data_IF_376335384740
#
_entry.id   IF_376335384740
#
_cell.length_a   1.000
_cell.length_b   1.000
_cell.length_c   1.000
_cell.angle_alpha   90.00
_cell.angle_beta   90.00
_cell.angle_gamma   90.00
#
_symmetry.space_group_name_H-M   'P 1'
#
loop_
_entity.id
_entity.type
_entity.pdbx_description
1 polymer ?
#
# COMPACT_ATOMS: atom_id res chain seq x y z
N UNK A 1 15.11 6.31 -9.05
CA UNK A 1 14.83 6.61 -7.55
C UNK A 1 15.03 5.02 -6.90
N UNK A 2 15.98 5.72 -5.62
CA UNK A 2 16.65 4.56 -4.90
C UNK A 2 15.08 3.75 -4.18
N UNK A 3 15.16 2.16 -3.85
CA UNK A 3 13.50 1.89 -3.41
C UNK A 3 13.73 2.27 -2.29
N UNK A 4 15.31 1.68 -1.57
CA UNK A 4 15.20 1.78 0.11
C UNK A 4 15.34 3.03 0.69
N UNK A 5 15.77 4.00 0.21
CA UNK A 5 15.66 5.38 0.27
C UNK A 5 14.71 5.87 1.08
N UNK A 6 14.90 6.28 2.81
CA UNK A 6 13.34 6.57 3.82
C UNK A 6 12.72 7.82 2.87
N UNK A 7 11.70 7.89 3.47
CA UNK A 7 10.74 9.17 3.02
C UNK A 7 9.94 9.43 3.92
N UNK A 8 9.70 10.60 4.23
CA UNK A 8 8.80 10.62 4.95
C UNK A 8 7.34 10.85 5.01
N UNK A 9 6.69 10.42 6.14
CA UNK A 9 5.43 9.58 5.76
C UNK A 9 4.13 11.10 6.08
N UNK A 10 4.23 11.92 5.05
CA UNK A 10 3.52 13.19 5.84
C UNK A 10 3.80 13.83 6.80
N UNK A 11 3.31 14.07 7.47
CA UNK A 11 4.44 14.74 8.96
C UNK A 11 4.09 14.22 10.10
N UNK A 12 3.87 12.91 10.61
CA UNK A 12 3.29 11.47 11.07
C UNK A 12 4.61 11.34 12.01
N UNK A 13 5.92 11.77 11.92
CA UNK A 13 7.52 11.61 12.02
C UNK A 13 7.94 10.26 11.87
N UNK A 14 7.07 9.18 11.49
CA UNK A 14 7.62 8.36 10.91
C UNK A 14 8.26 8.09 9.12
N UNK A 15 9.07 7.74 9.05
CA UNK A 15 10.07 7.33 7.49
C UNK A 15 9.60 6.00 7.11
N UNK A 16 9.41 5.59 5.80
CA UNK A 16 9.17 4.53 5.23
C UNK A 16 10.18 4.36 3.90
N UNK A 17 10.41 3.31 3.59
CA UNK A 17 11.42 3.10 2.24
C UNK A 17 10.51 3.11 1.05
N UNK A 18 10.87 3.66 -0.03
CA UNK A 18 10.03 4.48 -1.07
C UNK A 18 9.39 2.89 -1.93
N UNK A 19 10.34 1.86 -1.51
CA UNK A 19 9.79 0.41 -1.94
C UNK A 19 9.09 -0.21 -0.51
N UNK A 20 8.03 -0.61 -0.27
CA UNK A 20 7.55 -1.05 0.91
C UNK A 20 7.35 -2.42 0.48
N UNK A 21 7.49 -3.56 1.55
CA UNK A 21 7.16 -5.10 1.19
C UNK A 21 5.63 -5.40 2.08
N UNK A 22 4.94 -5.52 0.99
CA UNK A 22 3.43 -6.02 1.28
C UNK A 22 3.38 -7.60 1.62
N UNK A 23 2.81 -7.47 2.47
CA UNK A 23 2.42 -9.12 3.59
C UNK A 23 1.16 -10.12 2.92
N UNK A 24 0.21 -9.50 2.18
CA UNK A 24 -0.91 -10.22 1.53
C UNK A 24 0.10 -11.43 0.45
N UNK A 25 0.99 -11.42 -0.11
CA UNK A 25 1.91 -12.37 -0.88
C UNK A 25 2.08 -13.73 0.03
N UNK A 26 2.82 -13.24 1.14
CA UNK A 26 3.17 -14.31 2.24
C UNK A 26 2.42 -15.27 2.99
N UNK A 27 0.82 -14.88 2.51
CA UNK A 27 -0.07 -15.83 2.72
C UNK A 27 -0.10 -17.11 1.69
N UNK A 28 0.79 -16.59 1.15
CA UNK A 28 0.68 -17.87 -0.27
C UNK A 28 1.69 -18.22 -1.48
N UNK A 29 2.92 -17.30 -0.37
CA UNK A 29 4.11 -17.91 -0.76
C UNK A 29 4.22 -19.36 -0.23
N UNK A 30 5.36 -19.79 -1.01
CA UNK A 30 5.77 -21.10 -0.41
C UNK A 30 5.75 -21.51 1.28
N UNK A 31 6.82 -22.37 1.79
CA UNK A 31 6.70 -22.72 2.88
C UNK A 31 7.57 -21.42 3.78
N UNK A 32 8.00 -21.90 5.32
CA UNK A 32 8.12 -20.88 5.78
C UNK A 32 9.73 -20.58 5.30
N UNK A 33 10.78 -21.50 4.92
CA UNK A 33 11.85 -21.07 4.29
C UNK A 33 11.78 -20.24 3.34
N UNK A 34 11.11 -20.96 2.41
CA UNK A 34 11.21 -19.59 1.40
C UNK A 34 10.81 -18.00 1.86
N UNK A 35 9.39 -17.83 2.73
CA UNK A 35 9.35 -16.92 3.19
C UNK A 35 10.41 -15.85 3.75
N UNK A 36 10.97 -16.96 4.44
CA UNK A 36 12.32 -15.82 5.59
C UNK A 36 13.41 -16.09 4.23
N UNK A 37 13.66 -16.72 3.85
CA UNK A 37 14.61 -16.14 3.03
C UNK A 37 14.55 -15.11 1.76
N UNK A 38 13.14 -15.18 1.13
CA UNK A 38 12.47 -13.56 0.70
C UNK A 38 12.38 -12.58 1.72
N UNK A 39 12.47 -12.62 2.85
CA UNK A 39 12.39 -11.76 3.62
C UNK A 39 13.81 -10.90 4.32
N UNK A 40 14.68 -12.01 4.22
CA UNK A 40 16.62 -12.20 3.74
C UNK A 40 16.79 -10.89 2.67
N UNK A 41 16.28 -11.34 1.87
CA UNK A 41 16.44 -10.56 0.69
C UNK A 41 16.13 -8.99 0.60
N UNK A 42 15.11 -9.32 1.33
CA UNK A 42 14.18 -7.86 1.36
C UNK A 42 15.08 -6.63 2.45
N UNK A 43 15.11 -7.77 3.54
CA UNK A 43 16.60 -6.70 4.10
C UNK A 43 17.84 -6.57 3.97
N UNK A 44 18.47 -7.46 3.34
CA UNK A 44 19.74 -7.05 2.46
C UNK A 44 19.33 -6.11 1.91
N UNK A 45 18.76 -5.82 1.24
CA UNK A 45 18.63 -4.88 -0.17
C UNK A 45 18.18 -3.10 0.43
N UNK A 46 18.10 -3.70 1.49
CA UNK A 46 17.74 -1.91 2.88
C UNK A 46 16.29 -1.52 2.70
N UNK A 47 15.31 -2.56 2.05
CA UNK A 47 14.00 -2.33 2.41
C UNK A 47 13.32 -2.33 4.16
N UNK A 48 12.53 -0.95 4.51
CA UNK A 48 12.87 -1.20 5.88
C UNK A 48 11.16 -0.70 6.38
N UNK A 49 10.29 -1.01 5.63
CA UNK A 49 8.81 -0.69 5.50
C UNK A 49 8.02 -2.37 5.28
N UNK A 50 7.83 -2.90 6.13
CA UNK A 50 7.09 -3.90 6.20
C UNK A 50 5.37 -3.79 6.42
N UNK A 51 4.68 -4.25 5.54
CA UNK A 51 2.77 -3.76 6.12
C UNK A 51 2.16 -5.27 5.50
N UNK A 52 1.42 -5.56 6.97
CA UNK A 52 0.70 -6.58 6.85
C UNK A 52 -0.82 -6.82 7.14
N UNK A 53 -1.78 -7.48 7.88
CA UNK A 53 -2.99 -7.64 8.25
C UNK A 53 -3.37 -8.75 8.73
N UNK A 54 -4.54 -8.72 10.40
CA UNK A 54 -4.33 -10.21 10.72
C UNK A 54 -5.24 -10.73 9.49
N UNK A 55 -6.28 -10.40 8.48
CA UNK A 55 -6.66 -11.16 7.50
C UNK A 55 -5.74 -11.76 6.54
N UNK A 56 -4.44 -11.98 6.47
CA UNK A 56 -3.57 -12.33 5.64
C UNK A 56 -2.73 -13.41 6.08
N UNK A 57 -3.38 -14.40 6.62
CA UNK A 57 -3.37 -16.20 6.99
C UNK A 57 -2.37 -15.68 7.81
N UNK A 58 -1.25 -16.55 7.70
CA UNK A 58 0.14 -16.76 8.51
C UNK A 58 1.31 -15.27 8.40
N UNK A 59 0.73 -14.46 7.61
CA UNK A 59 1.83 -13.17 7.31
C UNK A 59 2.41 -12.34 8.38
N UNK A 60 1.20 -12.08 9.62
CA UNK A 60 1.90 -11.61 10.92
C UNK A 60 3.07 -12.22 11.48
N UNK A 61 2.82 -13.62 11.54
CA UNK A 61 3.46 -14.88 12.50
C UNK A 61 4.91 -14.78 11.42
N UNK A 62 4.93 -14.87 10.40
CA UNK A 62 6.25 -14.86 9.92
C UNK A 62 6.95 -13.61 9.33
N UNK A 63 6.32 -12.78 9.48
CA UNK A 63 6.79 -11.36 9.53
C UNK A 63 7.57 -11.59 11.26
N UNK A 64 6.75 -11.53 11.97
CA UNK A 64 6.88 -11.37 13.75
C UNK A 64 8.63 -12.71 13.64
N UNK A 65 8.44 -13.46 12.91
CA UNK A 65 9.70 -14.51 12.77
C UNK A 65 10.89 -13.86 12.26
N UNK A 66 10.66 -13.60 11.13
CA UNK A 66 11.73 -13.21 10.01
C UNK A 66 12.43 -11.82 10.90
N UNK A 67 11.56 -10.75 11.32
CA UNK A 67 12.31 -9.60 11.95
C UNK A 67 12.81 -9.66 13.32
N UNK A 68 12.34 -10.74 13.85
CA UNK A 68 12.57 -10.86 15.27
C UNK A 68 14.05 -10.84 15.31
N UNK A 69 15.23 -10.92 14.81
CA UNK A 69 16.96 -11.10 14.61
C UNK A 69 17.66 -9.76 14.14
N UNK A 70 16.63 -8.77 14.18
CA UNK A 70 16.42 -7.57 13.72
C UNK A 70 16.21 -6.08 14.96
N UNK A 71 16.94 -5.36 15.44
CA UNK A 71 16.77 -3.73 16.10
C UNK A 71 15.04 -3.58 15.79
N UNK A 72 14.13 -3.44 16.98
CA UNK A 72 12.98 -3.02 16.23
C UNK A 72 12.24 -1.54 15.60
N UNK A 73 14.02 -0.68 16.01
CA UNK A 73 13.78 0.35 15.93
C UNK A 73 14.26 0.70 14.48
N UNK A 74 14.74 -0.45 13.54
CA UNK A 74 15.37 -0.42 12.52
C UNK A 74 14.54 -0.64 11.44
N UNK A 75 13.57 -0.73 11.26
CA UNK A 75 12.18 -1.37 10.61
C UNK A 75 11.14 -0.33 11.06
N UNK A 76 9.99 0.10 9.73
CA UNK A 76 8.45 0.20 10.12
C UNK A 76 7.77 -1.00 9.86
N UNK A 77 6.90 -1.33 10.53
CA UNK A 77 5.97 -2.16 10.64
C UNK A 77 4.60 -1.88 10.87
N UNK A 78 3.80 -2.02 10.15
CA UNK A 78 2.47 -1.92 9.75
C UNK A 78 1.21 -2.88 9.90
N UNK A 79 0.25 -2.67 10.71
CA UNK A 79 -0.67 -4.19 10.53
C UNK A 79 -2.31 -3.09 10.04
N UNK A 80 -2.96 -4.01 10.61
CA UNK A 80 -4.79 -3.49 10.68
C UNK A 80 -5.38 -3.66 11.26
N UNK A 81 -6.76 -3.02 11.68
CA UNK A 81 -7.76 -3.54 11.92
C UNK A 81 -8.88 -3.40 11.88
N UNK A 82 -10.21 -3.93 12.25
CA UNK A 82 -11.64 -4.04 11.63
C UNK A 82 -12.13 -4.85 10.95
N UNK A 83 -11.20 -5.30 9.91
CA UNK A 83 -11.79 -6.15 8.88
C UNK A 83 -10.67 -7.72 9.64
N UNK A 84 -11.34 -8.73 10.13
CA UNK A 84 -11.16 -10.02 10.66
C UNK A 84 -10.94 -10.96 9.89
N UNK A 85 -10.35 -12.05 9.45
CA UNK A 85 -9.86 -12.88 8.92
C UNK A 85 -11.06 -14.12 8.95
N UNK A 86 -11.69 -14.19 7.91
CA UNK A 86 -12.81 -14.82 7.62
C UNK A 86 -12.31 -16.35 6.58
N UNK A 87 -13.62 -17.39 6.53
CA UNK A 87 -13.30 -18.51 5.99
C UNK A 87 -13.53 -17.64 4.45
N UNK A 88 -13.14 -18.60 3.30
CA UNK A 88 -12.88 -18.30 2.00
C UNK A 88 -14.04 -17.93 1.25
N UNK A 89 -14.40 -16.48 0.65
CA UNK A 89 -15.78 -16.30 0.11
C UNK A 89 -16.58 -15.06 1.60
N UNK A 90 -16.38 -15.85 2.59
CA UNK A 90 -16.94 -14.40 3.59
C UNK A 90 -15.91 -13.49 3.74
N UNK A 91 -17.12 -12.11 4.66
CA UNK A 91 -16.27 -10.91 4.85
C UNK A 91 -17.11 -10.69 6.50
N UNK A 92 -15.95 -10.41 7.00
CA UNK A 92 -16.09 -10.22 8.75
C UNK A 92 -15.60 -9.05 9.08
N UNK A 93 -16.38 -8.09 9.33
CA UNK A 93 -16.04 -6.49 9.80
C UNK A 93 -16.30 -6.42 11.72
N UNK A 94 -15.48 -6.20 12.01
CA UNK A 94 -16.15 -5.29 13.58
C UNK A 94 -15.26 -4.13 14.03
N UNK A 95 -15.89 -3.12 13.86
CA UNK A 95 -15.13 -1.91 14.26
C UNK A 95 -15.11 -1.24 15.64
N UNK A 96 -15.94 -2.15 16.67
CA UNK A 96 -15.50 -1.99 17.59
C UNK A 96 -14.56 -1.72 18.86
N UNK A 97 -14.72 -1.22 19.61
CA UNK A 97 -13.77 -0.81 20.50
C UNK A 97 -13.02 -2.11 20.71
N UNK A 98 -13.67 -3.15 21.60
CA UNK A 98 -13.48 -4.50 21.94
C UNK A 98 -12.91 -5.45 21.05
N UNK A 99 -13.24 -5.35 20.15
CA UNK A 99 -12.82 -6.10 19.09
C UNK A 99 -11.57 -5.62 18.37
N UNK A 100 -11.18 -4.44 18.28
CA UNK A 100 -10.48 -3.68 17.58
C UNK A 100 -9.00 -3.95 18.50
N UNK A 101 -9.25 -4.08 20.25
CA UNK A 101 -8.45 -4.07 21.12
C UNK A 101 -8.00 -5.67 20.95
N UNK A 102 -8.92 -6.71 20.87
CA UNK A 102 -8.22 -8.22 20.50
C UNK A 102 -7.73 -8.46 19.75
N UNK A 103 -8.14 -7.68 18.66
CA UNK A 103 -7.45 -8.15 17.50
C UNK A 103 -6.03 -7.58 17.02
N UNK A 104 -5.99 -6.01 17.77
CA UNK A 104 -4.61 -5.75 17.74
C UNK A 104 -3.91 -6.16 19.26
N UNK A 105 -3.61 -6.41 20.10
CA UNK A 105 -3.59 -7.48 21.34
C UNK A 105 -2.50 -9.04 20.09
N UNK A 106 -3.61 -9.39 19.15
CA UNK A 106 -3.58 -10.78 19.03
C UNK A 106 -2.50 -10.43 17.64
N UNK A 107 -1.88 -8.88 17.01
CA UNK A 107 -1.59 -8.91 16.08
C UNK A 107 -0.48 -8.77 16.47
N UNK A 108 0.16 -8.25 17.58
CA UNK A 108 1.29 -7.61 18.77
C UNK A 108 1.96 -8.84 19.13
N UNK A 109 1.12 -10.47 19.09
CA UNK A 109 1.70 -11.67 19.87
C UNK A 109 2.11 -12.17 18.66
N UNK A 110 1.51 -12.32 17.53
CA UNK A 110 2.10 -12.56 16.07
C UNK A 110 2.92 -12.27 15.99
N UNK A 111 3.35 -10.60 15.65
CA UNK A 111 4.12 -9.82 15.42
C UNK A 111 5.35 -9.89 16.23
N UNK A 112 5.52 -10.64 17.64
CA UNK A 112 6.13 -10.95 18.11
C UNK A 112 7.03 -9.32 18.57
N UNK A 113 6.27 -8.24 19.00
CA UNK A 113 6.46 -6.61 19.10
C UNK A 113 5.58 -6.44 20.09
N UNK A 114 6.15 -5.27 21.31
CA UNK A 114 5.12 -3.97 22.35
C UNK A 114 4.62 -3.07 21.32
N UNK A 115 4.70 -3.03 19.94
CA UNK A 115 4.18 -2.24 19.09
C UNK A 115 4.51 -2.15 17.81
N UNK A 116 3.31 -1.40 17.16
CA UNK A 116 2.96 -1.32 15.57
C UNK A 116 3.77 0.55 15.60
N UNK A 117 4.61 0.59 13.91
CA UNK A 117 5.20 2.02 13.71
C UNK A 117 3.52 2.55 12.69
N UNK A 118 2.36 1.54 12.40
CA UNK A 118 1.16 1.96 11.54
C UNK A 118 0.08 1.27 12.06
N UNK A 119 -0.31 1.91 12.30
CA UNK A 119 -2.00 0.80 12.54
C UNK A 119 -2.89 1.13 11.11
N UNK A 120 -3.61 0.89 10.58
CA UNK A 120 -4.80 1.04 9.57
C UNK A 120 -6.39 0.67 10.17
N UNK A 121 -7.07 1.22 10.05
CA UNK A 121 -8.26 0.54 9.91
C UNK A 121 -8.63 -0.01 8.89
N UNK A 122 -9.08 -1.06 8.18
CA UNK A 122 -8.64 -1.67 7.05
C UNK A 122 -10.42 -1.61 6.54
N UNK A 123 -10.30 -1.58 4.96
CA UNK A 123 -11.42 -1.55 4.02
C UNK A 123 -13.19 -1.16 4.87
N UNK A 124 -12.72 0.17 5.83
CA UNK A 124 -14.35 0.96 5.88
C UNK A 124 -14.79 1.44 4.83
N UNK A 125 -15.91 1.09 4.46
CA UNK A 125 -16.26 1.06 3.14
C UNK A 125 -17.37 0.70 2.84
N UNK A 126 -18.76 1.77 2.16
CA UNK A 126 -19.94 1.25 1.59
C UNK A 126 -19.91 -0.16 0.64
N UNK A 127 -18.84 0.04 0.02
CA UNK A 127 -18.80 -1.24 -1.30
C UNK A 127 -18.77 -2.66 -0.51
N UNK A 128 -17.85 -2.22 0.76
CA UNK A 128 -16.88 -3.52 1.53
C UNK A 128 -18.12 -4.15 3.08
N UNK A 129 -18.90 -2.73 3.21
CA UNK A 129 -19.36 -3.82 4.60
C UNK A 129 -21.43 -3.16 4.44
N UNK A 130 -21.71 -2.43 3.27
CA UNK A 130 -23.38 -2.39 2.32
C UNK A 130 -23.98 -1.59 3.82
N UNK A 131 -25.04 -2.24 3.95
CA UNK A 131 -25.93 -1.84 5.03
C UNK A 131 -25.20 -1.64 6.23
N UNK A 132 -24.17 -2.61 6.88
CA UNK A 132 -23.38 -2.71 7.79
C UNK A 132 -22.28 -1.10 8.17
N UNK A 133 -22.29 -0.53 6.53
CA UNK A 133 -21.24 1.06 6.98
C UNK A 133 -21.70 1.96 7.71
N UNK A 134 -22.62 2.04 7.98
CA UNK A 134 -22.89 3.41 9.14
C UNK A 134 -23.21 3.00 10.38
N UNK A 135 -23.10 2.03 10.30
CA UNK A 135 -23.35 1.39 12.29
C UNK A 135 -21.30 1.41 12.55
N UNK A 136 -20.97 0.37 11.38
CA UNK A 136 -19.31 0.41 11.21
C UNK A 136 -18.42 1.59 12.05
N UNK A 137 -19.14 2.71 10.94
CA UNK A 137 -18.48 4.28 10.88
C UNK A 137 -18.73 4.65 12.49
N UNK A 138 -19.85 4.95 12.68
CA UNK A 138 -19.89 5.13 14.20
C UNK A 138 -19.45 4.06 15.36
N UNK A 139 -18.91 3.17 15.44
CA UNK A 139 -18.40 2.67 16.11
C UNK A 139 -16.69 2.80 16.31
N UNK A 140 -16.70 2.73 14.98
CA UNK A 140 -14.80 3.43 15.26
C UNK A 140 -15.06 4.91 15.62
N UNK A 141 -15.46 5.88 15.27
CA UNK A 141 -15.78 7.32 15.28
C UNK A 141 -16.19 7.37 16.91
N UNK A 142 -16.91 7.29 17.50
CA UNK A 142 -16.98 6.95 18.58
C UNK A 142 -16.13 7.08 19.98
N UNK A 143 -16.42 5.36 20.42
CA UNK A 143 -14.93 5.03 21.44
C UNK A 143 -14.37 4.64 21.00
N UNK A 144 -13.98 3.86 19.77
CA UNK A 144 -12.75 3.08 19.27
C UNK A 144 -11.66 3.85 18.78
N UNK A 145 -11.78 5.10 18.21
CA UNK A 145 -10.96 5.89 17.89
C UNK A 145 -10.08 6.80 19.36
N UNK A 146 -10.95 6.91 20.33
CA UNK A 146 -10.48 7.76 21.56
C UNK A 146 -9.25 6.23 21.87
N UNK A 147 -9.81 5.47 22.00
CA UNK A 147 -9.08 4.10 22.51
C UNK A 147 -7.34 4.11 21.81
N UNK A 148 -7.54 4.24 20.10
CA UNK A 148 -6.38 4.03 19.49
C UNK A 148 -5.98 5.18 19.61
N UNK A 149 -6.79 6.88 19.80
CA UNK A 149 -5.72 7.47 20.26
C UNK A 149 -5.09 7.83 21.52
N UNK A 150 -5.79 7.22 22.22
CA UNK A 150 -5.07 6.51 23.74
C UNK A 150 -3.63 5.68 23.74
N UNK A 151 -3.74 4.83 22.56
CA UNK A 151 -2.45 3.80 22.35
C UNK A 151 -1.51 4.58 21.65
N UNK A 152 -1.90 5.42 20.87
CA UNK A 152 -0.75 6.48 19.90
C UNK A 152 0.11 6.84 21.22
N UNK A 153 -0.77 7.76 22.46
CA UNK A 153 -0.17 8.33 23.03
C UNK A 153 0.70 7.99 24.31
N UNK A 154 0.47 5.87 24.54
CA UNK A 154 1.22 5.35 25.06
C UNK A 154 2.20 5.10 24.12
N UNK A 155 2.44 5.23 22.94
CA UNK A 155 3.58 4.35 22.23
C UNK A 155 3.10 2.97 21.09
N UNK A 156 2.26 2.66 22.00
CA UNK A 156 1.80 1.54 21.07
C UNK A 156 1.59 1.07 19.72
N UNK A 157 1.07 2.33 19.13
CA UNK A 157 1.11 2.98 17.96
C UNK A 157 1.54 4.07 17.35
N UNK A 158 2.28 4.27 16.66
CA UNK A 158 2.83 5.90 16.21
C UNK A 158 2.50 6.58 15.31
N UNK A 159 1.64 6.00 14.33
CA UNK A 159 1.00 6.70 13.65
C UNK A 159 -0.60 6.13 13.46
N UNK A 160 -2.06 6.66 13.50
CA UNK A 160 -2.88 5.92 12.93
C UNK A 160 -3.46 6.63 11.31
N UNK A 161 -3.47 5.42 10.20
CA UNK A 161 -4.50 5.59 9.21
C UNK A 161 -5.45 4.72 8.85
N UNK A 162 -5.80 5.17 7.90
CA UNK A 162 -6.81 4.49 7.10
C UNK A 162 -6.11 3.55 5.54
N UNK A 163 -6.90 1.81 5.00
CA UNK A 163 -6.65 1.05 3.99
C UNK A 163 -7.42 0.65 3.31
N UNK A 164 -7.73 1.34 2.53
CA UNK A 164 -8.64 1.26 1.44
C UNK A 164 -9.20 1.36 -0.24
N UNK A 165 -9.39 1.12 -0.86
CA UNK A 165 -9.73 0.83 -2.57
C UNK A 165 -10.68 2.20 -2.92
N UNK A 166 -11.78 3.00 -2.18
CA UNK A 166 -11.85 4.04 -2.46
C UNK A 166 -11.57 5.37 -2.20
N UNK A 167 -11.17 6.09 -3.70
CA UNK A 167 -10.52 7.41 -2.50
C UNK A 167 -11.80 8.59 -2.00
N UNK A 168 -13.22 8.02 -2.50
CA UNK A 168 -14.17 9.33 -1.91
C UNK A 168 -14.31 8.60 -0.83
N UNK A 169 -14.40 7.53 -0.74
CA UNK A 169 -14.70 7.44 1.19
C UNK A 169 -13.71 7.44 1.67
N UNK A 170 -12.27 7.38 1.32
CA UNK A 170 -10.91 7.93 2.08
C UNK A 170 -11.29 9.61 2.43
N UNK A 171 -11.26 9.95 1.38
CA UNK A 171 -11.85 11.98 1.72
C UNK A 171 -12.64 12.00 2.88
N UNK A 172 -13.35 11.49 2.67
CA UNK A 172 -14.81 11.33 3.19
C UNK A 172 -14.60 10.81 5.34
N UNK A 173 -13.90 9.85 5.32
CA UNK A 173 -13.13 9.98 6.69
C UNK A 173 -11.71 10.53 6.86
N UNK A 174 -11.20 10.66 6.23
CA UNK A 174 -9.85 11.59 6.63
C UNK A 174 -10.56 13.48 6.88
N UNK A 175 -11.86 13.92 6.20
CA UNK A 175 -12.29 14.84 6.74
C UNK A 175 -13.01 14.87 8.28
N UNK A 176 -13.97 13.62 8.51
CA UNK A 176 -14.78 13.32 9.71
C UNK A 176 -13.35 12.95 11.28
N UNK A 177 -12.35 12.70 10.78
CA UNK A 177 -11.50 12.26 11.42
C UNK A 177 -10.17 12.65 11.52
N UNK A 178 -8.88 12.77 12.35
CA UNK A 178 -7.92 13.18 12.27
C UNK A 178 -6.83 11.61 12.27
N UNK A 179 -6.28 11.08 10.84
CA UNK A 179 -5.68 9.96 10.72
C UNK A 179 -3.98 10.92 10.30
N UNK A 180 -3.21 10.03 10.48
CA UNK A 180 -2.00 10.70 9.91
C UNK A 180 -1.39 10.55 8.37
N UNK A 181 -1.94 8.74 8.48
CA UNK A 181 -1.84 8.80 6.64
C UNK A 181 -2.90 8.06 5.92
N UNK A 182 -3.00 7.82 4.85
CA UNK A 182 -3.24 6.83 3.76
C UNK A 182 -2.99 6.20 3.37
N UNK A 183 -2.84 4.42 3.36
CA UNK A 183 -3.03 3.69 2.04
C UNK A 183 -4.04 3.63 0.95
N UNK A 184 -4.39 3.72 -0.29
CA UNK A 184 -5.02 3.74 -0.85
C UNK A 184 -4.17 2.88 -2.31
N UNK A 185 -5.46 1.71 -2.63
CA UNK A 185 -4.90 0.61 -2.96
C UNK A 185 -5.54 0.47 -4.45
N UNK A 186 -4.46 0.43 -5.36
CA UNK A 186 -4.64 0.88 -6.86
C UNK A 186 -5.04 1.78 -7.18
N UNK A 187 -5.73 2.88 -6.19
CA UNK A 187 -5.85 4.20 -6.61
C UNK A 187 -5.09 5.12 -7.21
N UNK A 188 -3.69 4.72 -7.60
CA UNK A 188 -2.82 5.92 -8.37
C UNK A 188 -2.02 5.07 -8.82
N UNK A 189 -2.56 4.53 -10.03
CA UNK A 189 -1.34 3.88 -11.16
C UNK A 189 -1.49 3.73 -12.80
N UNK A 190 -0.73 3.60 -13.28
CA UNK A 190 -0.78 3.76 -15.23
C UNK A 190 -2.41 3.61 -15.52
N UNK A 191 -3.11 2.34 -14.77
CA UNK A 191 -4.44 1.98 -15.64
C UNK A 191 -5.40 2.98 -14.68
N UNK A 192 -5.05 3.26 -13.44
CA UNK A 192 -6.22 4.28 -12.81
C UNK A 192 -5.89 5.27 -11.94
N UNK A 193 -6.35 6.22 -11.65
CA UNK A 193 -6.00 7.38 -11.47
C UNK A 193 -7.30 8.36 -10.76
N UNK A 194 -7.80 7.62 -9.83
CA UNK A 194 -9.24 7.72 -9.16
C UNK A 194 -8.55 8.45 -7.71
N UNK A 195 -7.47 8.32 -7.58
CA UNK A 195 -7.07 9.34 -6.33
C UNK A 195 -6.57 10.81 -6.51
N UNK A 196 -6.38 11.09 -7.98
CA UNK A 196 -5.33 12.15 -8.50
C UNK A 196 -6.36 13.17 -7.89
N UNK A 197 -7.81 13.47 -8.28
CA UNK A 197 -8.57 14.89 -8.73
C UNK A 197 -8.85 15.13 -6.88
N UNK A 198 -9.08 14.36 -5.80
CA UNK A 198 -9.64 14.70 -4.46
C UNK A 198 -8.55 14.52 -3.50
N UNK A 199 -8.00 12.87 -3.29
CA UNK A 199 -7.48 12.31 -2.41
C UNK A 199 -6.02 13.28 -2.08
N UNK A 200 -5.25 13.01 -3.53
CA UNK A 200 -3.91 13.39 -3.23
C UNK A 200 -3.69 14.82 -2.93
N UNK A 201 -4.39 15.53 -3.91
CA UNK A 201 -4.58 17.21 -3.27
C UNK A 201 -4.95 17.21 -1.82
N UNK A 202 -5.77 17.00 -1.20
CA UNK A 202 -6.52 16.51 -0.15
C UNK A 202 -5.26 16.62 0.89
N UNK A 203 -4.59 15.00 1.18
CA UNK A 203 -3.55 14.50 1.99
C UNK A 203 -2.50 15.70 1.80
N UNK A 204 -2.23 16.26 0.46
CA UNK A 204 -1.05 17.12 0.78
C UNK A 204 -1.21 18.42 1.25
N UNK A 205 -2.70 18.93 1.16
CA UNK A 205 -2.98 20.38 1.64
C UNK A 205 -2.46 19.80 3.26
N UNK A 206 -3.10 18.89 3.88
CA UNK A 206 -3.18 18.77 5.04
C UNK A 206 -1.86 17.78 5.67
N UNK A 207 -0.53 17.38 4.64
CA UNK A 207 0.39 16.90 5.76
C UNK A 207 0.10 15.43 5.88
N UNK A 208 -1.04 15.10 4.87
CA UNK A 208 -0.86 13.54 5.27
C UNK A 208 -0.47 12.63 4.66
N UNK A 209 0.46 11.57 5.04
CA UNK A 209 1.09 10.69 4.19
C UNK A 209 0.39 10.19 3.48
N UNK A 210 0.63 9.60 2.33
CA UNK A 210 0.17 8.35 1.09
C UNK A 210 0.92 7.36 1.03
N UNK A 211 0.20 6.33 1.52
CA UNK A 211 0.73 4.86 0.70
C UNK A 211 0.42 4.21 -0.20
N UNK A 212 0.70 3.67 -1.49
CA UNK A 212 -0.22 3.42 -2.98
C UNK A 212 0.16 1.71 -2.79
N UNK A 213 -1.03 1.20 -2.60
CA UNK A 213 -0.37 -0.57 -2.67
C UNK A 213 -0.83 -1.05 -3.68
N UNK A 214 -0.98 -2.28 -4.30
CA UNK A 214 -0.65 -3.01 -5.52
C UNK A 214 -0.66 -2.40 -6.79
N UNK A 215 0.80 -1.62 -6.80
CA UNK A 215 0.73 -0.90 -8.23
C UNK A 215 0.75 -1.42 -9.65
N UNK A 216 0.61 -2.98 -9.54
CA UNK A 216 0.68 -4.05 -10.62
C UNK A 216 -0.61 -4.35 -10.75
N UNK A 217 -1.68 -3.90 -9.75
CA UNK A 217 -3.24 -4.30 -9.87
C UNK A 217 -3.10 -5.93 -10.57
N UNK A 218 -3.27 -6.97 -9.53
CA UNK A 218 -2.94 -8.13 -9.33
C UNK A 218 -2.31 -8.96 -10.13
N UNK A 219 -1.00 -8.02 -11.15
CA UNK A 219 -0.02 -8.42 -11.95
C UNK A 219 -0.33 -8.04 -13.70
N UNK A 220 -1.42 -7.54 -14.00
CA UNK A 220 -1.91 -6.50 -15.10
C UNK A 220 -0.34 -6.12 -15.48
N UNK A 221 -0.41 -5.00 -14.63
CA UNK A 221 1.28 -3.92 -15.10
C UNK A 221 2.03 -4.91 -15.05
N UNK A 222 2.60 -6.15 -14.48
CA UNK A 222 3.78 -6.80 -14.30
C UNK A 222 4.16 -7.58 -15.90
N UNK A 223 3.31 -8.31 -16.26
CA UNK A 223 2.84 -9.08 -17.47
C UNK A 223 2.50 -8.62 -18.53
N UNK A 224 1.95 -7.61 -18.61
CA UNK A 224 1.17 -6.57 -19.30
C UNK A 224 -0.19 -7.15 -20.02
N UNK A 225 -0.87 -6.71 -21.08
CA UNK A 225 -2.07 -7.32 -21.79
C UNK A 225 -1.84 -8.84 -22.66
N UNK A 226 -1.58 -9.30 -22.10
CA UNK A 226 -1.67 -10.65 -22.24
C UNK A 226 -3.16 -11.55 -21.61
N UNK A 227 -3.07 -13.23 -23.16
CA UNK A 227 -4.18 -13.72 -22.30
C UNK A 227 -4.53 -14.16 -21.20
N UNK A 228 -5.83 -13.93 -20.62
CA UNK A 228 -5.86 -14.60 -18.80
C UNK A 228 -5.64 -13.45 -17.79
N UNK A 229 -4.96 -12.02 -18.30
CA UNK A 229 -4.24 -11.31 -17.13
C UNK A 229 -5.40 -10.96 -16.58
N UNK A 230 -4.98 -10.12 -15.15
CA UNK A 230 -6.38 -10.05 -14.00
C UNK A 230 -5.94 -8.69 -13.41
N UNK A 231 -7.09 -8.05 -13.27
CA UNK A 231 -7.68 -6.80 -12.67
C UNK A 231 -8.52 -6.59 -11.78
N UNK A 232 -7.47 -6.48 -10.50
CA UNK A 232 -8.24 -6.33 -9.19
C UNK A 232 -9.35 -7.69 -8.72
N UNK A 233 -8.48 -8.80 -9.18
CA UNK A 233 -8.97 -10.47 -8.73
C UNK A 233 -9.61 -10.64 -9.83
N UNK A 234 -10.26 -10.53 -10.80
CA UNK A 234 -11.18 -10.58 -11.75
C UNK A 234 -10.38 -10.71 -13.57
N UNK A 235 -10.84 -11.33 -14.17
CA UNK A 235 -10.30 -11.26 -15.27
C UNK A 235 -10.31 -9.76 -16.06
N UNK A 236 -9.55 -9.48 -16.68
CA UNK A 236 -9.39 -7.98 -17.39
C UNK A 236 -10.20 -8.19 -18.17
N UNK A 237 -10.77 -6.70 -18.19
CA UNK A 237 -11.87 -6.87 -19.54
C UNK A 237 -10.93 -6.33 -21.06
N UNK A 238 -11.93 -6.46 -22.06
CA UNK A 238 -11.18 -6.22 -23.17
C UNK A 238 -10.52 -4.52 -23.72
N UNK A 239 -11.35 -3.40 -22.84
CA UNK A 239 -11.10 -1.95 -22.69
C UNK A 239 -9.65 -1.96 -21.30
N UNK A 240 -9.76 -2.39 -20.54
CA UNK A 240 -8.37 -2.48 -20.22
C UNK A 240 -7.60 -3.22 -20.57
N UNK A 241 -7.31 -4.58 -21.49
CA UNK A 241 -6.38 -4.96 -22.16
C UNK A 241 -5.80 -3.78 -23.35
N UNK A 242 -6.73 -3.21 -23.57
CA UNK A 242 -6.52 -2.28 -24.62
C UNK A 242 -5.02 -0.84 -24.33
N UNK A 243 -6.36 -0.37 -23.09
CA UNK A 243 -5.10 0.63 -22.12
C UNK A 243 -4.04 -0.15 -22.15
N UNK A 244 -3.78 -0.73 -21.46
CA UNK A 244 -2.47 -2.06 -21.09
C UNK A 244 -1.67 -2.03 -22.50
N UNK A 245 -2.13 -2.40 -23.79
CA UNK A 245 -1.85 -2.32 -24.69
C UNK A 245 -1.17 -1.32 -25.46
N UNK A 246 -1.38 -0.35 -25.20
CA UNK A 246 -1.39 1.21 -25.39
C UNK A 246 -0.07 1.84 -24.80
N UNK A 247 -0.12 1.27 -23.21
CA UNK A 247 1.18 1.29 -22.27
C UNK A 247 2.23 1.39 -23.11
N UNK A 248 1.87 -0.31 -23.24
CA UNK A 248 3.09 -1.29 -23.69
C UNK A 248 4.06 -0.68 -24.98
N UNK A 249 2.40 -0.10 -25.71
CA UNK A 249 3.63 0.35 -26.97
C UNK A 249 4.25 1.59 -26.90
N UNK A 250 4.28 2.74 -25.79
CA UNK A 250 5.19 4.27 -24.89
C UNK A 250 6.45 2.80 -24.90
N UNK A 251 5.94 1.98 -24.08
CA UNK A 251 7.12 1.30 -23.26
C UNK A 251 8.61 1.38 -24.26
N UNK A 252 7.71 0.45 -25.04
CA UNK A 252 8.73 -0.51 -26.31
C UNK A 252 9.31 1.02 -26.75
N UNK A 253 8.57 2.06 -27.40
CA UNK A 253 9.55 2.91 -28.48
C UNK A 253 10.41 3.43 -27.44
N UNK A 254 10.36 4.00 -25.94
CA UNK A 254 11.45 3.95 -24.81
C UNK A 254 12.12 3.35 -24.38
N UNK A 255 12.13 1.83 -24.89
CA UNK A 255 12.79 1.12 -24.05
C UNK A 255 12.85 0.78 -22.21
N UNK A 256 11.33 1.00 -21.90
CA UNK A 256 10.89 1.33 -20.63
C UNK A 256 10.63 0.29 -20.32
N UNK A 257 10.95 -1.26 -19.69
CA UNK A 257 10.00 -2.07 -18.73
C UNK A 257 8.79 -1.42 -18.16
N UNK A 258 7.50 -2.39 -19.02
CA UNK A 258 6.46 -1.63 -17.84
C UNK A 258 5.77 -1.76 -16.51
N UNK A 259 6.63 -3.26 -16.09
CA UNK A 259 6.96 -2.78 -14.74
C UNK A 259 7.61 -1.86 -14.08
N UNK A 260 8.45 -1.31 -14.59
CA UNK A 260 9.27 -0.31 -14.28
C UNK A 260 8.25 0.94 -13.84
N UNK A 261 7.51 1.52 -15.45
CA UNK A 261 6.73 2.42 -14.96
C UNK A 261 5.90 2.17 -14.28
N UNK A 262 4.92 1.32 -14.01
CA UNK A 262 4.13 1.03 -12.69
C UNK A 262 4.41 1.36 -11.39
N UNK A 263 5.96 0.94 -11.46
CA UNK A 263 6.40 1.21 -9.88
C UNK A 263 6.69 3.33 -9.90
N UNK A 264 7.49 3.36 -11.06
CA UNK A 264 7.88 4.87 -10.70
C UNK A 264 6.52 5.85 -10.43
N UNK A 265 5.54 5.41 -11.59
CA UNK A 265 4.46 6.59 -12.10
C UNK A 265 4.04 6.75 -10.41
N UNK A 266 3.58 6.03 -9.70
CA UNK A 266 3.19 6.63 -8.38
C UNK A 266 3.94 7.75 -7.56
N UNK A 267 5.19 7.23 -7.51
CA UNK A 267 6.79 8.01 -6.48
C UNK A 267 6.21 9.63 -7.63
N UNK A 268 5.84 9.77 -8.39
CA UNK A 268 6.18 11.16 -9.25
C UNK A 268 5.49 12.28 -8.92
N UNK A 269 4.39 11.31 -8.07
CA UNK A 269 3.37 12.39 -7.07
C UNK A 269 4.06 12.47 -5.82
N UNK A 270 3.95 13.99 -5.35
CA UNK A 270 4.36 14.63 -4.07
C UNK A 270 4.05 13.69 -2.39
N UNK A 271 2.58 13.33 -2.60
CA UNK A 271 2.17 12.91 -1.38
C UNK A 271 2.54 11.26 -1.25
N UNK A 272 2.64 10.97 -2.40
CA UNK A 272 2.67 9.49 -1.95
C UNK A 272 4.74 8.90 -1.53
N UNK A 273 4.37 8.94 -0.25
CA UNK A 273 6.06 8.43 0.32
C UNK A 273 6.27 7.11 -0.26
N UNK A 274 5.46 5.89 -0.92
CA UNK A 274 6.15 4.28 -0.84
C UNK A 274 5.17 3.82 -1.23
N UNK A 275 5.77 3.11 -2.26
CA UNK A 275 4.24 1.80 -3.06
C UNK A 275 4.76 0.65 -2.47
N UNK A 276 3.41 0.02 -1.98
CA UNK A 276 3.97 -1.12 -1.30
C UNK A 276 3.68 -2.25 -2.43
N UNK A 277 4.65 -3.35 -2.19
CA UNK A 277 4.44 -4.59 -3.26
C UNK A 277 4.86 -5.87 -2.50
N UNK A 278 3.60 -7.01 -3.09
CA UNK A 278 3.83 -8.56 -2.64
C UNK A 278 4.86 -8.83 -3.40
N UNK A 279 6.25 -9.26 -2.71
CA UNK A 279 7.23 -10.15 -3.18
C UNK A 279 7.05 -12.10 -3.05
N UNK A 280 7.66 -12.73 -3.76
CA UNK A 280 7.59 -14.15 -3.74
C UNK A 280 8.89 -14.83 -3.10
N UNK A 281 9.92 -13.85 -4.17
CA UNK A 281 11.26 -14.52 -4.26
C UNK A 281 12.60 -13.32 -4.62
N UNK A 282 13.42 -13.58 -3.99
CA UNK A 282 14.39 -12.99 -3.97
C UNK A 282 14.66 -12.50 -5.41
N UNK A 283 14.71 -13.03 -6.52
CA UNK A 283 14.39 -12.08 -7.95
C UNK A 283 13.77 -11.24 -7.89
N UNK A 284 12.61 -11.37 -7.31
CA UNK A 284 11.45 -10.23 -7.88
C UNK A 284 11.60 -9.23 -6.72
N UNK A 285 12.25 -9.21 -4.93
CA UNK A 285 12.92 -8.27 -5.13
C UNK A 285 13.93 -7.31 -5.54
N UNK A 286 15.48 -8.02 -5.66
CA UNK A 286 16.12 -7.54 -6.47
C UNK A 286 15.67 -7.02 -8.31
N UNK A 287 14.66 -7.29 -9.11
CA UNK A 287 14.01 -6.51 -10.24
C UNK A 287 13.13 -5.42 -10.06
N UNK A 288 12.07 -5.79 -8.85
CA UNK A 288 11.81 -4.22 -8.30
C UNK A 288 12.73 -3.33 -8.01
N UNK A 289 13.50 -3.35 -7.56
CA UNK A 289 14.60 -2.28 -7.06
C UNK A 289 15.00 -2.08 -8.10
N UNK A 290 16.05 -2.76 -9.18
CA UNK A 290 16.55 -2.23 -10.74
C UNK A 290 15.28 -1.57 -11.34
N UNK A 291 14.26 -2.01 -11.49
CA UNK A 291 13.24 -0.69 -11.75
C UNK A 291 12.73 0.57 -11.22
N UNK A 292 12.95 0.42 -9.68
CA UNK A 292 13.32 1.52 -8.95
C UNK A 292 14.28 2.62 -9.65
N UNK A 293 15.67 2.09 -9.87
CA UNK A 293 16.93 2.66 -9.82
C UNK A 293 16.89 3.24 -11.34
N UNK A 294 16.56 2.78 -12.29
CA UNK A 294 16.66 2.86 -13.45
C UNK A 294 15.54 4.35 -14.39
N UNK A 295 15.54 5.71 -13.88
CA UNK A 295 14.46 6.20 -14.29
C UNK A 295 14.15 6.47 -15.53
N UNK A 296 12.86 6.23 -15.81
CA UNK A 296 12.40 6.37 -17.25
C UNK A 296 12.59 8.17 -17.61
N UNK A 297 12.98 8.26 -18.86
CA UNK A 297 13.28 9.06 -19.60
C UNK A 297 11.88 10.02 -19.20
N UNK A 298 12.02 11.19 -19.11
CA UNK A 298 11.03 12.45 -18.99
C UNK A 298 9.71 12.10 -20.14
N UNK A 299 10.36 12.14 -21.89
CA UNK A 299 10.03 11.81 -22.88
C UNK A 299 8.74 10.73 -22.63
N UNK A 300 9.14 9.63 -21.87
CA UNK A 300 8.55 8.38 -21.86
C UNK A 300 7.12 9.14 -21.27
N UNK A 301 7.22 10.07 -20.13
CA UNK A 301 5.74 10.50 -20.11
C UNK A 301 4.88 11.49 -20.46
N UNK A 302 5.62 12.08 -20.79
CA UNK A 302 5.10 13.53 -21.87
C UNK A 302 4.45 12.23 -23.28
N UNK A 303 5.00 11.41 -23.87
CA UNK A 303 3.82 10.53 -24.65
C UNK A 303 2.82 10.11 -23.81
N UNK A 304 3.04 9.30 -22.55
CA UNK A 304 1.92 9.00 -22.27
C UNK A 304 0.43 9.67 -21.75
N UNK A 305 1.42 11.08 -21.59
CA UNK A 305 -0.02 11.76 -21.86
C UNK A 305 -0.52 12.42 -22.87
N UNK A 306 0.21 12.51 -23.86
CA UNK A 306 0.18 13.27 -25.14
C UNK A 306 -0.36 12.04 -26.17
N UNK A 307 -0.71 10.45 -25.73
CA UNK A 307 -1.83 9.46 -25.95
C UNK A 307 -3.18 9.53 -25.41
N UNK A 308 -3.33 10.45 -24.25
CA UNK A 308 -4.16 10.01 -23.85
C UNK A 308 -4.30 9.13 -22.87
N UNK A 309 -3.36 8.53 -22.39
CA UNK A 309 -3.21 7.05 -21.39
C UNK A 309 -2.91 7.89 -19.88
N UNK A 310 -2.25 8.91 -19.82
CA UNK A 310 -2.61 9.75 -18.73
C UNK A 310 -3.29 10.84 -18.39
N UNK A 311 -3.58 11.62 -17.56
CA UNK A 311 -4.06 13.14 -17.31
C UNK A 311 -3.26 13.85 -18.07
N UNK A 312 -3.66 14.76 -18.37
CA UNK A 312 -2.61 16.26 -18.69
C UNK A 312 -1.64 17.00 -17.39
N UNK A 313 -3.25 16.27 -16.14
CA UNK A 313 -1.95 17.53 -15.29
C UNK A 313 -1.46 15.88 -14.74
N UNK A 314 -0.88 15.18 -14.83
CA UNK A 314 -0.21 14.21 -14.22
C UNK A 314 1.25 14.91 -13.39
N UNK A 315 1.98 14.93 -12.67
CA UNK A 315 3.18 15.09 -12.37
C UNK A 315 3.73 14.47 -13.30
N UNK A 316 4.89 14.51 -14.12
CA UNK A 316 5.79 14.10 -15.13
C UNK A 316 7.28 14.58 -14.57
N UNK A 317 7.43 14.69 -13.23
CA UNK A 317 8.79 15.02 -12.88
C UNK A 317 8.44 14.46 -11.10
N UNK A 318 9.81 13.66 -10.68
CA UNK A 318 10.27 13.53 -9.29
C UNK A 318 9.93 14.47 -8.62
N UNK A 319 8.98 14.67 -7.49
CA UNK A 319 8.86 15.93 -6.58
C UNK A 319 10.31 15.75 -6.06
N UNK A 320 11.04 16.87 -5.82
CA UNK A 320 12.35 17.52 -5.28
C UNK A 320 11.87 17.51 -3.73
N UNK A 321 12.33 16.52 -2.54
CA UNK A 321 12.12 16.80 -1.37
C UNK A 321 12.19 17.91 -1.11
N UNK A 322 11.06 18.63 -0.74
CA UNK A 322 10.89 19.84 -0.19
C UNK A 322 10.04 19.95 1.17
N UNK A 323 9.82 19.60 2.38
CA UNK A 323 9.40 19.22 3.30
C UNK A 323 10.45 19.66 4.60
#
# INVERSE_FOLDING_TARGET
MNGSQLQPLGRCGVRVSRLGVGGGSLATSGGDRETTTMLDACWSAGLRYYDTAPLYGESEARLGLALAHHGRGDFVLSTKIGRLAAPVGERRFDFSRNAIERSLAESLLRLRTDYVDLLSVHDLTPAMLGDQHEQAKRDLLGGALDYLRALKKQGVIRALGIALYDSDAAVQLLDAASFDYVMIVGGYTLVCQSAADKLLPFCLARGIGVLLASPFHTGLLATGAVAGARFNYRQAGAEMLDKVARIEAVCDRHAVALPAAALQFPLLHPAIASVVVGHRTPREVQANLDWLETPAPQAFWEDLVAEGVLPALTPLAPAVAGF
#
